data_IF_994570358668
#
_entry.id   IF_994570358668
#
_cell.length_a   1.000
_cell.length_b   1.000
_cell.length_c   1.000
_cell.angle_alpha   90.00
_cell.angle_beta   90.00
_cell.angle_gamma   90.00
#
_symmetry.space_group_name_H-M   'P 1'
#
loop_
_entity.id
_entity.type
_entity.pdbx_description
1 polymer ?
#
# COMPACT_ATOMS: atom_id res chain seq x y z
N UNK A 1 17.91 2.83 -8.97
CA UNK A 1 16.08 2.71 -9.46
C UNK A 1 15.67 3.68 -8.95
N UNK A 2 14.77 4.26 -9.76
CA UNK A 2 13.41 5.19 -9.43
C UNK A 2 12.28 4.74 -9.61
N UNK A 3 11.28 4.67 -7.93
CA UNK A 3 9.71 4.38 -8.09
C UNK A 3 9.01 5.54 -8.07
N UNK A 4 7.97 5.43 -8.52
CA UNK A 4 7.69 6.89 -8.06
C UNK A 4 5.59 5.88 -8.54
N UNK A 5 5.21 5.73 -7.15
CA UNK A 5 3.96 5.05 -7.11
C UNK A 5 3.01 6.02 -6.84
N UNK A 6 1.97 5.92 -6.78
CA UNK A 6 0.74 6.50 -6.48
C UNK A 6 -0.98 5.59 -6.76
N UNK A 7 -1.42 6.05 -6.07
CA UNK A 7 -2.86 5.77 -6.10
C UNK A 7 -4.27 6.69 -5.74
N UNK A 8 -5.20 6.25 -6.08
CA UNK A 8 -6.15 7.75 -5.54
C UNK A 8 -7.59 6.89 -6.02
N UNK A 9 -8.63 7.10 -5.02
CA UNK A 9 -8.98 8.22 -4.20
C UNK A 9 -8.33 6.59 -3.07
N UNK A 10 -7.61 7.99 -1.73
CA UNK A 10 -7.13 7.05 -0.39
C UNK A 10 -8.13 6.89 0.53
N UNK A 11 -9.36 7.73 0.74
CA UNK A 11 -9.91 7.89 1.77
C UNK A 11 -11.29 7.29 1.29
N UNK A 12 -12.21 6.37 1.63
CA UNK A 12 -14.10 6.25 1.54
C UNK A 12 -14.90 7.50 2.02
N UNK A 13 -15.19 8.12 1.18
CA UNK A 13 -16.33 9.84 1.58
C UNK A 13 -17.63 9.24 2.20
N UNK A 14 -17.86 8.16 1.37
CA UNK A 14 -19.58 7.87 1.26
C UNK A 14 -19.43 7.29 2.80
N UNK A 15 -20.20 8.37 3.65
CA UNK A 15 -20.37 7.59 4.85
C UNK A 15 -21.19 6.53 5.20
N UNK A 16 -22.05 6.61 4.22
CA UNK A 16 -23.36 5.19 4.55
C UNK A 16 -22.92 4.10 3.90
N UNK A 17 -21.74 3.91 2.97
CA UNK A 17 -20.43 2.71 2.62
C UNK A 17 -20.49 2.04 3.31
N UNK A 18 -19.54 3.06 3.83
CA UNK A 18 -18.28 3.65 5.22
C UNK A 18 -19.08 2.59 6.47
N UNK A 19 -19.88 2.78 6.79
CA UNK A 19 -21.07 2.33 8.26
C UNK A 19 -21.43 1.27 7.75
N UNK A 20 -21.88 0.97 6.99
CA UNK A 20 -22.00 -0.34 6.42
C UNK A 20 -20.68 -1.93 6.08
N UNK A 21 -19.45 -0.97 5.56
CA UNK A 21 -18.42 -1.60 5.30
C UNK A 21 -17.78 -2.25 7.00
N UNK A 22 -17.82 -0.93 7.94
CA UNK A 22 -17.27 -1.11 9.24
C UNK A 22 -18.54 -2.15 9.84
N UNK A 23 -19.62 -2.22 9.94
CA UNK A 23 -20.95 -2.85 10.44
C UNK A 23 -20.50 -4.50 9.95
N UNK A 24 -20.45 -4.83 9.02
CA UNK A 24 -19.91 -5.98 8.05
C UNK A 24 -18.99 -6.65 8.81
N UNK A 25 -17.83 -6.06 9.11
CA UNK A 25 -16.41 -6.24 9.45
C UNK A 25 -16.43 -6.48 10.80
N UNK A 26 -16.95 -5.95 11.45
CA UNK A 26 -17.15 -5.67 13.26
C UNK A 26 -18.84 -7.27 13.66
N UNK A 27 -19.53 -7.77 12.21
CA UNK A 27 -19.94 -8.73 12.31
C UNK A 27 -19.36 -10.45 11.58
N UNK A 28 -18.37 -9.80 11.77
CA UNK A 28 -17.47 -11.09 11.13
C UNK A 28 -16.05 -11.33 12.17
N UNK A 29 -15.90 -10.24 12.91
CA UNK A 29 -14.58 -10.38 13.21
C UNK A 29 -14.59 -10.30 14.79
N UNK A 30 -15.70 -9.22 15.42
CA UNK A 30 -15.98 -9.36 16.54
C UNK A 30 -16.95 -10.22 17.44
N UNK A 31 -16.27 -10.74 18.53
CA UNK A 31 -17.65 -11.83 19.34
C UNK A 31 -18.66 -11.04 19.75
N UNK A 32 -19.54 -11.90 19.62
CA UNK A 32 -20.91 -11.44 19.69
C UNK A 32 -21.91 -10.70 21.19
N UNK A 33 -20.32 -11.23 22.16
CA UNK A 33 -20.53 -10.02 23.47
C UNK A 33 -20.24 -8.80 23.47
N UNK A 34 -20.08 -8.45 22.47
CA UNK A 34 -18.66 -6.83 22.31
C UNK A 34 -19.11 -6.51 21.05
N UNK A 35 -20.04 -7.14 20.08
CA UNK A 35 -20.20 -6.77 18.66
C UNK A 35 -20.99 -5.72 18.88
N UNK A 36 -22.68 -5.19 19.41
CA UNK A 36 -23.06 -4.21 19.91
C UNK A 36 -22.55 -2.86 20.36
N UNK A 37 -21.45 -3.53 21.03
CA UNK A 37 -20.96 -2.18 21.83
C UNK A 37 -19.88 -1.77 20.57
N UNK A 38 -19.42 -2.39 19.73
CA UNK A 38 -18.41 -2.27 18.93
C UNK A 38 -19.18 -1.03 17.75
N UNK A 39 -20.41 -1.75 17.84
CA UNK A 39 -21.48 -1.28 16.49
C UNK A 39 -21.79 0.56 16.89
N UNK A 40 -22.30 0.63 18.32
CA UNK A 40 -22.62 1.82 18.58
C UNK A 40 -21.26 3.00 18.87
N UNK A 41 -19.94 2.49 18.62
CA UNK A 41 -18.71 3.40 18.43
C UNK A 41 -18.31 3.05 17.00
N UNK A 42 -19.41 3.08 16.09
CA UNK A 42 -18.37 2.80 14.33
C UNK A 42 -17.55 3.77 14.26
N UNK A 43 -17.79 5.01 14.59
CA UNK A 43 -17.14 6.13 14.08
C UNK A 43 -15.75 6.11 14.57
N UNK A 44 -15.53 5.48 15.31
CA UNK A 44 -13.60 5.31 15.53
C UNK A 44 -13.12 4.31 14.89
N UNK A 45 -13.50 3.71 14.12
CA UNK A 45 -13.24 2.91 12.34
C UNK A 45 -12.69 3.53 11.46
N UNK A 46 -13.49 5.39 11.51
CA UNK A 46 -13.19 6.13 10.39
C UNK A 46 -11.83 6.69 10.53
N UNK A 47 -11.42 7.02 9.40
CA UNK A 47 -11.90 6.60 8.15
C UNK A 47 -11.56 5.81 7.14
N UNK A 48 -12.17 4.93 6.79
CA UNK A 48 -11.99 3.62 5.93
C UNK A 48 -10.99 4.17 4.74
N UNK A 49 -10.11 3.50 4.66
CA UNK A 49 -9.14 3.53 3.11
C UNK A 49 -8.66 2.39 2.55
N UNK A 50 -8.65 2.63 1.41
CA UNK A 50 -7.65 1.93 0.32
C UNK A 50 -6.53 1.93 1.11
N UNK A 51 -5.29 0.57 0.49
CA UNK A 51 -4.52 0.65 0.72
C UNK A 51 -3.63 -0.48 -0.21
N UNK A 52 -2.61 0.33 -0.57
CA UNK A 52 -2.04 -0.32 -1.67
C UNK A 52 -0.58 -0.41 -1.54
N UNK A 53 0.01 -1.20 -1.27
CA UNK A 53 1.80 -1.17 -1.10
C UNK A 53 2.48 -2.31 -1.93
N UNK A 54 3.75 -1.69 -2.10
CA UNK A 54 4.18 -2.70 -3.07
C UNK A 54 5.40 -3.29 -2.00
N UNK A 55 6.09 -4.38 -2.92
CA UNK A 55 7.27 -5.07 -2.88
C UNK A 55 8.33 -4.88 -4.46
N UNK A 56 9.47 -5.12 -4.17
CA UNK A 56 10.81 -5.48 -5.17
C UNK A 56 11.62 -6.70 -4.76
N UNK A 57 11.45 -7.39 -6.29
CA UNK A 57 12.51 -8.69 -6.42
C UNK A 57 12.95 -7.86 -7.01
N UNK A 58 14.34 -8.36 -6.81
CA UNK A 58 15.71 -8.47 -8.22
C UNK A 58 16.13 -9.76 -8.50
N UNK A 59 16.81 -10.36 -10.06
CA UNK A 59 16.71 -11.66 -10.25
C UNK A 59 17.63 -12.36 -9.34
N UNK A 60 18.09 -11.90 -8.22
CA UNK A 60 18.49 -12.81 -6.99
C UNK A 60 17.39 -13.27 -6.02
N UNK A 61 16.71 -12.23 -5.86
CA UNK A 61 15.44 -12.30 -4.79
C UNK A 61 15.11 -11.02 -4.30
N UNK A 62 14.74 -11.32 -3.31
CA UNK A 62 13.61 -10.23 -2.28
C UNK A 62 14.68 -9.20 -2.54
N UNK A 63 14.18 -7.83 -2.22
CA UNK A 63 14.70 -6.50 -2.11
C UNK A 63 14.12 -5.77 -1.07
N UNK A 64 13.06 -6.31 -0.30
CA UNK A 64 11.89 -5.38 0.40
C UNK A 64 10.73 -5.17 0.20
N UNK A 65 9.78 -5.22 1.09
CA UNK A 65 8.46 -4.25 0.49
C UNK A 65 8.17 -3.12 2.01
N UNK A 66 8.18 -2.28 0.77
CA UNK A 66 7.65 -0.39 1.39
C UNK A 66 6.27 -0.91 1.83
N UNK A 67 6.17 -0.93 2.86
CA UNK A 67 5.04 -1.04 3.15
C UNK A 67 4.36 0.14 3.92
N UNK A 68 3.88 1.24 2.53
CA UNK A 68 3.89 2.75 3.48
C UNK A 68 2.36 2.67 2.89
N UNK A 69 1.83 3.71 4.58
CA UNK A 69 0.39 3.95 3.66
C UNK A 69 -0.15 5.25 2.90
N UNK A 70 0.90 6.00 2.72
CA UNK A 70 0.88 7.50 1.67
C UNK A 70 0.54 7.04 0.49
N UNK A 71 -0.68 7.39 0.56
CA UNK A 71 -0.89 7.26 -1.22
C UNK A 71 -0.02 7.86 -2.24
N UNK A 72 1.06 8.09 -2.17
CA UNK A 72 1.90 8.90 -2.91
C UNK A 72 3.14 8.77 -2.65
N UNK A 73 4.42 7.66 -3.30
CA UNK A 73 5.14 7.16 -3.07
C UNK A 73 6.34 7.44 -3.82
N UNK A 74 7.39 8.29 -3.51
CA UNK A 74 9.39 8.43 -3.76
C UNK A 74 10.15 7.38 -3.73
N UNK A 75 10.39 6.03 -4.21
CA UNK A 75 11.63 5.30 -3.57
C UNK A 75 13.07 5.34 -4.63
N UNK A 76 13.68 5.09 -3.91
CA UNK A 76 14.95 4.66 -4.14
C UNK A 76 15.59 3.47 -3.76
N UNK A 77 16.33 3.00 -4.59
CA UNK A 77 17.08 1.66 -4.34
C UNK A 77 18.34 1.56 -5.51
N UNK A 78 19.54 2.05 -4.84
CA UNK A 78 20.69 2.08 -5.21
C UNK A 78 21.46 1.42 -4.71
N UNK A 79 23.34 0.95 -5.55
CA UNK A 79 24.25 0.22 -4.58
C UNK A 79 24.05 0.64 -2.86
N UNK A 80 24.69 2.10 -2.77
CA UNK A 80 24.44 3.11 -1.34
C UNK A 80 23.77 3.05 -0.69
N UNK A 81 22.25 3.41 -1.45
CA UNK A 81 21.51 3.64 -0.26
C UNK A 81 19.46 3.09 -0.94
N UNK A 82 18.84 3.24 -0.22
CA UNK A 82 17.83 2.60 -0.63
C UNK A 82 16.48 3.46 0.56
N UNK A 83 15.13 3.41 0.09
CA UNK A 83 14.29 3.95 0.38
C UNK A 83 14.21 3.26 1.75
N UNK A 84 13.90 3.17 3.32
CA UNK A 84 13.28 2.58 4.30
C UNK A 84 12.17 1.33 4.11
N UNK A 85 12.27 0.24 3.85
CA UNK A 85 11.62 -0.95 3.62
C UNK A 85 11.86 -1.52 2.53
N UNK A 86 12.79 -0.90 1.82
CA UNK A 86 13.77 -1.84 0.57
C UNK A 86 15.20 -1.93 0.96
N UNK A 87 15.96 -2.87 0.73
CA UNK A 87 17.61 -3.14 0.94
C UNK A 87 18.29 -2.97 -0.11
N UNK A 88 19.47 -1.66 0.22
CA UNK A 88 20.28 -1.46 -0.96
C UNK A 88 21.06 -2.53 -1.50
N UNK A 89 22.12 -1.87 -2.50
CA UNK A 89 22.83 -3.48 -2.90
C UNK A 89 23.22 -2.81 -4.53
N UNK A 90 23.76 -3.90 -5.23
CA UNK A 90 24.10 -3.84 -6.65
C UNK A 90 22.78 -3.92 -7.48
N UNK A 91 22.87 -3.36 -8.31
CA UNK A 91 21.46 -2.82 -9.10
C UNK A 91 21.65 -4.37 -10.34
N UNK A 92 21.69 -5.37 -10.33
CA UNK A 92 21.82 -6.65 -11.29
C UNK A 92 21.37 -6.32 -12.30
N UNK A 93 21.68 -6.61 -13.31
CA UNK A 93 21.08 -6.73 -15.04
C UNK A 93 20.54 -8.67 -14.75
N UNK A 94 18.93 -8.04 -15.14
CA UNK A 94 17.97 -9.16 -15.22
C UNK A 94 17.00 -8.56 -15.10
N UNK A 95 15.73 -9.65 -14.73
CA UNK A 95 14.09 -9.57 -14.63
C UNK A 95 13.94 -9.07 -13.47
N UNK A 96 13.51 -7.73 -13.10
CA UNK A 96 13.34 -7.08 -11.89
C UNK A 96 11.67 -7.27 -11.51
N UNK A 97 11.22 -7.28 -10.52
CA UNK A 97 9.71 -7.89 -10.36
C UNK A 97 9.37 -6.99 -9.39
N UNK A 98 8.22 -6.04 -9.80
CA UNK A 98 7.72 -5.20 -8.46
C UNK A 98 5.86 -5.52 -8.65
N UNK A 99 5.97 -6.20 -7.09
CA UNK A 99 4.62 -6.41 -7.13
C UNK A 99 3.73 -5.63 -6.11
N UNK A 100 2.42 -5.08 -7.00
CA UNK A 100 1.43 -4.28 -5.87
C UNK A 100 0.68 -5.16 -4.64
N UNK A 101 0.84 -5.03 -3.46
CA UNK A 101 -0.23 -5.37 -3.32
C UNK A 101 -1.59 -4.35 -2.66
N UNK A 102 -2.71 -5.27 -2.71
CA UNK A 102 -3.84 -4.40 -2.68
C UNK A 102 -4.54 -5.39 -1.12
N UNK A 103 -4.16 -4.62 0.02
CA UNK A 103 -4.32 -4.52 1.07
C UNK A 103 -5.93 -4.73 1.46
N UNK A 104 -6.38 -3.59 0.91
CA UNK A 104 -7.50 -2.66 0.87
C UNK A 104 -8.24 -2.28 -0.36
N UNK A 105 -9.55 -2.45 -0.91
CA UNK A 105 -10.36 -1.37 -1.90
C UNK A 105 -11.54 -1.23 -1.27
N UNK A 106 -11.93 0.04 -1.00
CA UNK A 106 -13.22 0.11 -0.36
C UNK A 106 -14.44 1.12 -1.11
N UNK A 107 -13.60 1.99 -1.94
CA UNK A 107 -13.90 2.79 -3.13
C UNK A 107 -14.71 2.12 -4.51
N UNK A 108 -15.63 2.64 -5.22
CA UNK A 108 -16.21 2.02 -5.86
C UNK A 108 -15.01 1.75 -7.20
N UNK A 109 -13.80 2.76 -7.39
CA UNK A 109 -12.71 2.86 -8.11
C UNK A 109 -11.64 2.83 -6.86
N UNK A 110 -10.70 2.29 -7.28
CA UNK A 110 -8.93 2.44 -7.73
C UNK A 110 -8.51 2.83 -8.04
N UNK A 111 -7.60 3.84 -9.04
CA UNK A 111 -6.53 3.98 -9.98
C UNK A 111 -5.05 3.89 -9.18
N UNK A 112 -4.49 3.25 -9.97
CA UNK A 112 -2.76 3.55 -9.38
C UNK A 112 -2.06 3.92 -10.75
N UNK A 113 -0.89 4.77 -10.51
CA UNK A 113 0.11 5.22 -11.59
C UNK A 113 1.68 4.46 -11.03
N UNK A 114 2.31 3.81 -11.63
CA UNK A 114 3.71 3.41 -11.58
C UNK A 114 4.74 3.69 -12.17
N UNK A 115 5.82 4.50 -11.71
CA UNK A 115 7.09 4.57 -12.92
C UNK A 115 7.95 3.99 -12.19
N UNK A 116 8.94 3.64 -13.38
CA UNK A 116 10.33 3.07 -12.84
C UNK A 116 11.33 3.29 -13.76
N UNK A 117 12.40 3.68 -13.51
CA UNK A 117 13.47 4.54 -13.94
C UNK A 117 14.81 4.39 -13.40
N UNK A 118 15.90 4.18 -14.17
CA UNK A 118 17.26 4.12 -13.95
C UNK A 118 17.98 5.71 -14.33
N UNK A 119 18.60 6.43 -13.85
CA UNK A 119 19.49 6.98 -14.19
C UNK A 119 20.57 6.45 -14.40
N UNK A 120 21.50 6.33 -14.94
CA UNK A 120 22.55 6.23 -15.67
C UNK A 120 23.60 8.09 -14.72
N UNK A 121 24.50 7.86 -14.24
CA UNK A 121 25.25 9.05 -13.59
C UNK A 121 26.57 8.62 -14.81
N UNK A 122 26.14 9.59 -16.01
CA UNK A 122 27.33 9.93 -17.09
C UNK A 122 28.48 10.71 -16.07
N UNK A 123 29.64 9.62 -15.37
CA UNK A 123 30.97 10.00 -14.81
C UNK A 123 31.41 10.85 -15.97
#
# INVERSE_FOLDING_TARGET
MKIDFSYSPKNLQDGVKARTLIEQGLDRYVEDELREQAKSNWESYLPLKNLITLSVDDPTGHRGAAHRHDPEQHLLLSGLESSPGLSKGTLQAGMWTVTLSLHAVVTDDCRYSLQIWHEEEHG
#
